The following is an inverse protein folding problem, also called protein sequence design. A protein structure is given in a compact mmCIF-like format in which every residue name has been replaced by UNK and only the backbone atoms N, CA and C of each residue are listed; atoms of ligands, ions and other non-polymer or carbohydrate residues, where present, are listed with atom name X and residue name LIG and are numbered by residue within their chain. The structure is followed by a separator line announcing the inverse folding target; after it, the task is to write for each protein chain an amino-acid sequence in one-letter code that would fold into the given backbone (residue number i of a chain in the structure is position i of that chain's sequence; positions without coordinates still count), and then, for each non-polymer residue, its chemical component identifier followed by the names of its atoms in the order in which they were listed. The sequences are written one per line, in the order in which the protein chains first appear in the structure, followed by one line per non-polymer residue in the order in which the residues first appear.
data_IF_153220650219
#
_entry.id   IF_153220650219
#
_cell.length_a   1.000
_cell.length_b   1.000
_cell.length_c   1.000
_cell.angle_alpha   90.00
_cell.angle_beta   90.00
_cell.angle_gamma   90.00
#
_symmetry.space_group_name_H-M   'P 1'
#
loop_
_entity.id
_entity.type
_entity.pdbx_description
1 polymer ?
#
# COMPACT_ATOMS: atom_id res chain seq x y z
N UNK A 1 7.13 3.50 -17.10
CA UNK A 1 5.85 4.30 -17.03
C UNK A 1 6.05 6.06 -16.99
N UNK A 2 5.68 7.20 -17.71
CA UNK A 2 5.57 8.30 -17.57
C UNK A 2 4.71 8.77 -16.34
N UNK A 3 4.75 10.41 -16.02
CA UNK A 3 3.97 10.93 -14.90
C UNK A 3 3.00 11.27 -15.22
N UNK A 4 2.13 11.47 -16.77
CA UNK A 4 1.26 11.76 -17.05
C UNK A 4 0.17 9.72 -17.35
N UNK A 5 0.91 9.56 -17.49
CA UNK A 5 0.37 7.97 -17.60
C UNK A 5 -0.28 7.27 -16.40
N UNK A 6 0.85 7.79 -15.43
CA UNK A 6 0.09 7.18 -13.86
C UNK A 6 -0.60 8.10 -13.26
N UNK A 7 -0.88 9.59 -14.01
CA UNK A 7 -1.82 10.67 -13.07
C UNK A 7 -3.06 9.82 -14.10
N UNK A 8 -3.43 9.54 -15.48
CA UNK A 8 -4.18 9.30 -15.54
C UNK A 8 -4.78 8.06 -15.20
N UNK A 9 -3.84 7.06 -14.98
CA UNK A 9 -4.15 5.75 -14.30
C UNK A 9 -5.24 5.90 -12.85
N UNK A 10 -4.44 6.60 -12.34
CA UNK A 10 -4.53 6.90 -10.89
C UNK A 10 -5.77 7.98 -10.73
N UNK A 11 -6.38 9.29 -11.77
CA UNK A 11 -7.56 9.66 -12.18
C UNK A 11 -8.55 8.72 -12.50
N UNK A 12 -8.73 7.52 -13.07
CA UNK A 12 -9.36 6.92 -13.96
C UNK A 12 -9.98 5.88 -12.50
N UNK A 13 -8.86 5.35 -11.51
CA UNK A 13 -9.28 4.26 -10.46
C UNK A 13 -9.95 5.73 -9.70
N UNK A 14 -9.95 6.76 -9.47
CA UNK A 14 -10.84 7.62 -8.43
C UNK A 14 -11.98 7.62 -8.88
N UNK A 15 -12.43 8.00 -10.38
CA UNK A 15 -13.35 7.97 -11.17
C UNK A 15 -14.39 6.61 -10.57
N UNK A 16 -13.63 5.97 -10.84
CA UNK A 16 -14.47 4.41 -10.79
C UNK A 16 -14.94 4.21 -9.30
N UNK A 17 -14.51 4.70 -8.40
CA UNK A 17 -14.63 5.04 -6.73
C UNK A 17 -16.07 6.17 -6.84
N UNK A 18 -16.21 6.64 -8.08
CA UNK A 18 -17.16 7.87 -7.61
C UNK A 18 -16.27 9.20 -7.04
N UNK A 19 -15.07 9.32 -7.19
CA UNK A 19 -14.47 10.26 -6.39
C UNK A 19 -13.65 11.33 -7.27
N UNK A 20 -14.13 12.28 -7.31
CA UNK A 20 -13.78 13.57 -8.31
C UNK A 20 -12.47 13.69 -7.78
N UNK A 21 -11.31 13.57 -8.53
CA UNK A 21 -9.65 13.85 -7.96
C UNK A 21 -9.21 14.01 -9.58
N UNK A 22 -8.15 14.86 -9.29
CA UNK A 22 -7.16 15.31 -9.85
C UNK A 22 -5.67 14.31 -10.27
N UNK A 23 -6.11 12.95 -9.17
CA UNK A 23 -5.11 12.19 -9.72
C UNK A 23 -3.77 12.33 -8.27
N UNK A 24 -2.76 12.13 -8.78
CA UNK A 24 -1.61 12.36 -8.29
C UNK A 24 -1.28 14.40 -8.40
N UNK A 25 -1.02 15.07 -7.04
CA UNK A 25 -0.44 16.33 -6.98
C UNK A 25 1.09 16.97 -7.56
N UNK A 26 0.99 18.07 -7.89
CA UNK A 26 2.29 18.46 -8.43
C UNK A 26 3.67 17.49 -8.03
N UNK A 27 3.61 17.28 -7.02
CA UNK A 27 4.83 16.43 -6.28
C UNK A 27 4.48 14.86 -6.28
N UNK A 28 3.91 14.78 -6.86
CA UNK A 28 3.22 13.02 -7.29
C UNK A 28 2.61 12.26 -6.20
N UNK A 29 2.28 12.61 -5.43
CA UNK A 29 1.42 12.03 -4.63
C UNK A 29 0.07 11.99 -4.78
N UNK A 30 -0.86 11.24 -4.59
CA UNK A 30 -1.91 10.77 -4.30
C UNK A 30 -3.03 9.67 -3.25
N UNK A 31 -4.34 9.99 -3.14
CA UNK A 31 -4.78 9.25 -2.00
C UNK A 31 -6.22 8.81 -2.27
N UNK A 32 -6.47 7.72 -1.64
CA UNK A 32 -7.99 7.18 -1.75
C UNK A 32 -8.07 6.21 -0.26
N UNK A 33 -9.56 6.49 -0.07
CA UNK A 33 -10.19 6.06 1.28
C UNK A 33 -11.44 5.04 0.26
N UNK A 34 -10.72 3.70 0.70
CA UNK A 34 -12.00 2.68 -0.07
C UNK A 34 -12.22 1.86 0.98
N UNK A 35 -13.67 1.92 1.22
CA UNK A 35 -13.90 1.37 2.26
C UNK A 35 -13.15 1.86 4.07
N UNK A 36 -12.77 1.24 4.82
CA UNK A 36 -12.08 1.18 5.95
C UNK A 36 -10.18 1.67 5.48
N UNK A 37 -10.26 1.03 4.59
CA UNK A 37 -8.83 0.93 3.85
C UNK A 37 -8.11 2.68 3.85
N UNK A 38 -6.86 2.62 3.59
CA UNK A 38 -6.49 3.68 3.42
C UNK A 38 -5.31 3.36 2.03
N UNK A 39 -5.19 4.09 0.69
CA UNK A 39 -4.33 3.69 -0.21
C UNK A 39 -3.68 5.18 -0.99
N UNK A 40 -2.39 5.11 -1.05
CA UNK A 40 -1.40 5.93 -1.48
C UNK A 40 -1.08 5.76 -2.63
N UNK A 41 -0.68 6.49 -3.48
CA UNK A 41 -0.50 6.56 -4.70
C UNK A 41 0.86 7.53 -4.49
N UNK A 42 2.36 7.40 -5.72
CA UNK A 42 3.38 7.84 -5.51
C UNK A 42 3.97 7.48 -6.85
N UNK A 43 4.25 9.00 -7.93
CA UNK A 43 5.13 8.90 -8.94
C UNK A 43 6.59 8.65 -8.65
N UNK A 44 7.46 7.58 -8.57
CA UNK A 44 9.09 8.15 -8.44
C UNK A 44 9.22 8.26 -9.59
N UNK A 45 9.88 9.62 -9.75
CA UNK A 45 10.45 10.13 -11.11
C UNK A 45 11.45 9.27 -11.71
N UNK A 46 12.70 9.05 -11.09
CA UNK A 46 13.77 8.29 -10.89
C UNK A 46 13.76 7.07 -11.80
N UNK A 47 12.90 6.48 -11.14
CA UNK A 47 12.35 4.93 -11.36
C UNK A 47 11.45 4.98 -12.72
N UNK A 48 10.64 6.00 -13.06
CA UNK A 48 9.40 6.05 -14.05
C UNK A 48 8.72 4.98 -13.73
N UNK A 49 7.93 5.48 -12.43
CA UNK A 49 7.26 3.99 -11.83
C UNK A 49 5.94 4.47 -10.73
N UNK A 50 4.88 4.40 -10.76
CA UNK A 50 3.74 4.34 -9.82
C UNK A 50 3.98 3.04 -8.90
N UNK A 51 4.20 3.53 -7.48
CA UNK A 51 3.90 2.86 -6.17
C UNK A 51 2.55 2.78 -5.98
N UNK A 52 1.62 1.79 -5.16
CA UNK A 52 0.45 1.81 -4.74
C UNK A 52 1.02 1.47 -3.21
N UNK A 53 0.21 2.18 -2.25
CA UNK A 53 0.95 1.70 -1.06
C UNK A 53 -0.60 1.38 0.25
N UNK A 54 -1.01 0.17 0.90
CA UNK A 54 -2.27 0.05 1.18
C UNK A 54 -2.12 0.54 2.79
N UNK A 55 -2.26 1.19 3.86
CA UNK A 55 -1.36 1.02 5.26
C UNK A 55 -2.45 -0.37 6.31
N UNK A 56 -1.05 -0.26 6.31
CA UNK A 56 -1.50 -1.62 7.67
C UNK A 56 -1.36 -0.72 9.03
N UNK A 57 -0.55 -0.16 9.34
CA UNK A 57 -0.82 0.87 10.91
C UNK A 57 0.38 1.37 10.54
N UNK A 58 0.33 3.15 11.17
CA UNK A 58 0.86 3.81 11.59
C UNK A 58 0.85 3.59 13.03
N UNK A 59 2.87 3.68 13.11
CA UNK A 59 3.35 4.10 14.58
C UNK A 59 3.19 4.93 15.07
N UNK A 60 3.15 5.08 16.27
CA UNK A 60 3.69 6.60 16.92
C UNK A 60 4.73 6.71 17.33
N UNK A 61 5.47 6.07 17.36
CA UNK A 61 7.00 5.78 17.53
C UNK A 61 7.47 4.82 16.72
N UNK A 62 8.77 4.71 16.48
CA UNK A 62 9.56 3.49 15.98
C UNK A 62 8.87 2.08 16.35
N UNK A 63 8.95 1.15 15.69
CA UNK A 63 8.28 -0.20 15.65
C UNK A 63 9.43 -0.75 16.94
N UNK A 64 8.96 -1.65 17.80
CA UNK A 64 10.05 -2.27 19.01
C UNK A 64 11.14 -2.96 17.63
N UNK A 65 12.04 -3.90 18.44
CA UNK A 65 12.80 -4.54 17.58
C UNK A 65 11.55 -6.41 17.34
N UNK A 66 11.96 -6.89 16.26
CA UNK A 66 11.18 -7.70 16.04
C UNK A 66 9.81 -7.52 15.50
N UNK A 67 9.22 -6.31 15.24
CA UNK A 67 7.96 -5.96 14.78
C UNK A 67 7.69 -6.34 13.40
N UNK A 68 8.87 -5.17 12.57
CA UNK A 68 9.27 -5.28 11.79
C UNK A 68 9.28 -6.83 10.92
N UNK A 69 10.15 -7.47 11.87
CA UNK A 69 10.82 -8.87 11.22
C UNK A 69 9.67 -9.82 11.17
N UNK A 70 9.12 -9.90 12.09
CA UNK A 70 7.29 -10.18 13.06
C UNK A 70 6.61 -10.13 11.34
N UNK A 71 6.08 -9.00 10.31
CA UNK A 71 5.53 -8.91 9.59
C UNK A 71 5.56 -9.39 8.14
N UNK A 72 7.29 -8.98 7.84
CA UNK A 72 8.39 -10.04 7.29
C UNK A 72 8.49 -11.79 7.12
N UNK A 73 8.32 -11.95 8.43
CA UNK A 73 8.25 -13.70 8.38
C UNK A 73 6.94 -14.15 8.03
N UNK A 74 6.08 -13.06 7.89
CA UNK A 74 4.25 -13.54 7.78
C UNK A 74 3.94 -13.43 6.03
N UNK A 75 4.93 -12.71 5.68
CA UNK A 75 5.00 -12.37 4.24
C UNK A 75 5.53 -13.61 3.34
N UNK A 76 6.88 -13.99 4.14
CA UNK A 76 7.63 -14.90 3.69
C UNK A 76 7.42 -16.82 3.91
N UNK A 77 6.17 -16.40 4.96
CA UNK A 77 5.39 -17.60 5.21
C UNK A 77 4.37 -17.82 4.25
N UNK A 78 4.21 -16.93 3.24
CA UNK A 78 2.74 -17.46 2.54
C UNK A 78 1.18 -16.41 2.90
N UNK A 79 1.59 -15.73 3.77
CA UNK A 79 0.28 -14.88 4.53
C UNK A 79 -0.31 -14.04 2.92
N UNK A 80 -1.31 -13.87 2.46
CA UNK A 80 -1.85 -13.23 1.22
C UNK A 80 -1.71 -11.52 1.37
N UNK A 81 -0.66 -10.81 0.77
CA UNK A 81 -0.46 -9.42 0.51
C UNK A 81 -1.51 -8.31 -0.61
N UNK A 82 -1.84 -9.58 -0.99
CA UNK A 82 -2.68 -8.95 -2.29
C UNK A 82 -2.24 -8.61 -3.30
N UNK A 83 -0.90 -9.06 -3.48
CA UNK A 83 -0.10 -8.95 -4.55
C UNK A 83 0.84 -7.51 -4.04
N UNK A 84 0.68 -7.21 -2.98
CA UNK A 84 1.75 -5.99 -2.26
C UNK A 84 3.15 -7.21 -1.66
N UNK A 85 4.22 -6.05 -1.54
CA UNK A 85 4.71 -6.79 -0.71
C UNK A 85 5.04 -5.67 0.75
N UNK A 86 5.34 -6.02 2.02
CA UNK A 86 5.59 -5.22 3.16
C UNK A 86 6.64 -4.34 3.17
N UNK A 87 6.29 -3.05 3.46
CA UNK A 87 7.00 -1.76 3.19
C UNK A 87 7.06 -0.87 4.44
N UNK A 88 7.78 -0.51 5.09
CA UNK A 88 8.22 0.23 6.24
C UNK A 88 8.81 1.64 5.91
N UNK A 89 7.90 2.56 5.64
CA UNK A 89 8.87 4.39 5.54
C UNK A 89 9.14 4.56 6.66
N UNK A 90 10.21 4.46 7.45
CA UNK A 90 11.07 4.94 8.20
C UNK A 90 10.03 6.53 8.83
N UNK A 91 10.42 7.47 7.22
CA UNK A 91 10.15 8.86 7.26
C UNK A 91 8.42 9.12 7.58
N UNK A 92 7.32 8.05 7.60
CA UNK A 92 6.22 8.56 8.84
C UNK A 92 5.80 7.77 9.47
N UNK A 93 6.82 6.85 9.60
CA UNK A 93 6.37 5.64 10.29
C UNK A 93 5.46 4.85 9.97
N UNK A 94 4.86 4.29 9.21
CA UNK A 94 4.24 3.68 8.51
C UNK A 94 4.26 2.32 8.01
N UNK A 95 3.91 1.60 7.98
CA UNK A 95 3.50 -0.12 7.92
C UNK A 95 2.67 -0.18 6.28
N UNK A 96 2.88 -0.56 5.55
CA UNK A 96 2.23 -1.30 3.93
C UNK A 96 1.95 -2.18 3.54
N UNK A 97 1.25 -2.47 2.08
CA UNK A 97 1.57 -3.15 1.92
C UNK A 97 1.42 -2.83 0.34
N UNK A 98 3.02 -2.85 -0.38
CA UNK A 98 3.14 -1.76 -1.38
C UNK A 98 3.89 -2.73 -2.89
N UNK A 99 2.76 -2.04 -3.70
CA UNK A 99 3.08 -2.62 -5.13
C UNK A 99 3.67 -2.01 -6.17
N UNK A 100 4.18 -1.78 -6.81
CA UNK A 100 4.73 -0.92 -8.51
C UNK A 100 4.57 -1.25 -9.59
N UNK A 101 4.17 -0.62 -10.02
CA UNK A 101 4.00 -0.43 -11.70
C UNK A 101 4.67 0.49 -12.45
N UNK A 102 5.62 -0.39 -13.25
CA UNK A 102 6.69 0.01 -14.23
C UNK A 102 6.18 0.20 -15.70
N UNK A 103 5.15 -0.58 -16.28
CA UNK A 103 4.16 0.18 -17.47
C UNK A 103 2.90 0.31 -16.52
N UNK A 104 1.57 0.74 -17.79
CA UNK A 104 0.77 0.92 -17.63
C UNK A 104 0.00 -0.52 -17.40
N UNK A 105 -0.47 -1.10 -16.61
CA UNK A 105 -1.65 -1.55 -16.60
C UNK A 105 -2.79 -1.22 -16.78
N UNK A 106 -3.60 -2.17 -17.76
CA UNK A 106 -5.70 -2.38 -17.80
C UNK A 106 -5.60 -1.54 -16.70
N UNK A 107 -6.76 -0.67 -17.13
CA UNK A 107 -7.60 -0.29 -15.63
C UNK A 107 -8.21 -1.36 -15.06
N UNK A 108 -8.84 -2.51 -15.49
CA UNK A 108 -9.38 -3.46 -15.10
C UNK A 108 -8.71 -4.18 -14.40
N UNK A 109 -7.54 -4.40 -14.71
CA UNK A 109 -6.50 -5.00 -14.06
C UNK A 109 -6.02 -4.01 -12.47
N UNK A 110 -5.61 -2.97 -12.76
CA UNK A 110 -5.42 -1.84 -11.75
C UNK A 110 -6.40 -1.67 -10.28
N UNK A 111 -8.31 -2.05 -10.99
CA UNK A 111 -8.83 -1.81 -9.88
C UNK A 111 -8.73 -3.22 -9.61
N UNK A 112 -8.78 -4.85 -9.87
CA UNK A 112 -8.53 -5.72 -9.05
C UNK A 112 -7.95 -5.55 -8.19
N UNK A 113 -6.63 -5.52 -8.34
CA UNK A 113 -4.74 -5.17 -7.62
C UNK A 113 -5.11 -4.21 -6.60
N UNK A 114 -6.01 -2.96 -6.60
CA UNK A 114 -6.62 -2.09 -5.26
C UNK A 114 -6.95 -2.61 -4.57
N UNK A 115 -8.72 -3.54 -5.44
CA UNK A 115 -9.32 -4.03 -3.99
C UNK A 115 -8.46 -4.88 -3.23
N UNK A 116 -7.43 -5.53 -4.00
CA UNK A 116 -7.10 -7.48 -3.41
C UNK A 116 -5.76 -6.56 -2.36
N UNK A 117 -5.29 -5.59 -2.61
CA UNK A 117 -4.32 -4.86 -1.74
C UNK A 117 -5.21 -4.35 -0.81
N UNK A 118 -6.26 -3.63 -0.80
CA UNK A 118 -6.66 -2.41 -0.03
C UNK A 118 -7.14 -3.91 1.33
N UNK A 119 -7.92 -4.80 0.66
CA UNK A 119 -9.00 -5.99 1.60
C UNK A 119 -7.62 -6.72 1.88
N UNK A 120 -6.31 -7.44 1.82
CA UNK A 120 -4.95 -7.41 2.81
C UNK A 120 -4.62 -7.03 4.02
N UNK A 121 -4.51 -5.23 2.92
CA UNK A 121 -4.20 -4.15 4.04
C UNK A 121 -4.50 -4.63 5.13
N UNK A 122 -6.17 -4.78 5.37
CA UNK A 122 -7.35 -4.87 6.55
C UNK A 122 -6.72 -5.75 7.36
N UNK A 123 -6.79 -7.01 6.51
CA UNK A 123 -6.60 -8.76 7.76
C UNK A 123 -4.93 -8.20 7.98
N UNK A 124 -4.46 -7.39 7.61
CA UNK A 124 -2.51 -7.29 8.10
C UNK A 124 -2.64 -6.47 8.89
N UNK A 125 -3.68 -5.22 9.20
CA UNK A 125 -3.71 -4.81 10.04
C UNK A 125 -4.48 -5.26 11.31
N UNK A 126 -5.28 -6.09 11.57
CA UNK A 126 -6.06 -6.76 12.28
C UNK A 126 -5.03 -8.53 13.10
N UNK A 127 -5.53 -9.20 12.36
CA UNK A 127 -5.16 -10.71 12.07
C UNK A 127 -3.65 -10.51 12.34
N UNK A 128 -3.15 -10.44 11.44
CA UNK A 128 -1.56 -10.18 11.39
C UNK A 128 -0.71 -9.38 12.36
N UNK A 129 -1.11 -8.65 12.58
CA UNK A 129 -1.27 -7.59 13.58
C UNK A 129 -0.61 -8.25 15.00
N UNK A 130 -2.16 -9.24 15.71
CA UNK A 130 -2.08 -9.75 16.34
C UNK A 130 -1.13 -11.30 16.73
N UNK A 131 -1.07 -11.91 15.65
CA UNK A 131 -0.35 -12.88 15.41
C UNK A 131 0.97 -12.09 15.62
N UNK A 132 1.85 -10.79 15.25
CA UNK A 132 3.09 -10.39 15.14
C UNK A 132 3.42 -10.03 16.63
N UNK A 133 2.22 -9.78 17.73
CA UNK A 133 2.24 -9.21 18.54
C UNK A 133 2.50 -10.22 19.97
N UNK A 134 1.71 -11.06 19.35
CA UNK A 134 1.64 -12.31 20.22
C UNK A 134 3.00 -13.29 20.30
N UNK A 135 4.15 -12.67 19.43
CA UNK A 135 5.01 -13.42 19.13
C UNK A 135 6.71 -12.89 19.75
N UNK A 136 6.44 -11.01 19.77
CA UNK A 136 7.19 -10.71 19.87
C UNK A 136 6.71 -10.23 21.51
N UNK A 137 5.59 -9.66 21.95
CA UNK A 137 5.62 -9.35 23.43
C UNK A 137 5.72 -10.91 24.60
N UNK A 138 4.87 -11.91 24.09
CA UNK A 138 4.88 -12.91 24.54
C UNK A 138 6.32 -13.61 24.98
N UNK A 139 7.42 -13.13 24.44
CA UNK A 139 9.10 -13.25 25.07
C UNK A 139 8.94 -12.69 26.17
#
# INVERSE_FOLDING_TARGET
MTRDEAQRLVQAFMKSLGQASEGLNPQGFGGAAVGNAQLYFEYHTDKQTLETSALIYKFRDPPKPGVLEGFRAEEKSGTDTGGGAVDYETENNSLFLSRTYASVPSEAAFREDMKRLTQASLVWSDEVMDRVASRVFKR
#
